data_IF_487950595866
#
_entry.id   IF_487950595866
#
_cell.length_a   1.000
_cell.length_b   1.000
_cell.length_c   1.000
_cell.angle_alpha   90.00
_cell.angle_beta   90.00
_cell.angle_gamma   90.00
#
_symmetry.space_group_name_H-M   'P 1'
#
loop_
_entity.id
_entity.type
_entity.pdbx_description
1 polymer ?
2 water ?
#
# COMPACT_ATOMS: atom_id res chain seq x y z
N UNK A 7 -23.39 -23.66 -83.56
CA UNK A 7 -22.28 -24.45 -83.02
C UNK A 7 -21.19 -23.51 -82.48
N UNK A 9 -21.28 -20.14 -82.70
CA UNK A 9 -21.91 -18.94 -82.14
C UNK A 9 -22.32 -19.15 -80.70
N UNK A 10 -22.71 -20.39 -80.35
CA UNK A 10 -23.19 -20.67 -79.00
C UNK A 10 -22.03 -20.85 -78.03
N UNK A 11 -20.94 -21.47 -78.47
CA UNK A 11 -19.79 -21.67 -77.60
C UNK A 11 -19.15 -20.35 -77.21
N UNK A 12 -19.06 -19.40 -78.16
CA UNK A 12 -18.50 -18.10 -77.83
C UNK A 12 -19.49 -17.21 -77.09
N UNK A 13 -20.79 -17.43 -77.26
CA UNK A 13 -21.74 -16.68 -76.44
C UNK A 13 -21.73 -17.17 -75.00
N UNK A 14 -21.67 -18.49 -74.83
CA UNK A 14 -21.61 -19.05 -73.49
C UNK A 14 -20.30 -18.70 -72.80
N UNK A 15 -19.17 -18.67 -73.53
CA UNK A 15 -17.91 -18.35 -72.86
C UNK A 15 -17.87 -16.90 -72.41
N UNK A 16 -18.44 -15.97 -73.19
CA UNK A 16 -18.49 -14.59 -72.71
C UNK A 16 -19.31 -14.46 -71.44
N UNK A 17 -20.35 -15.29 -71.28
CA UNK A 17 -21.20 -15.15 -70.11
C UNK A 17 -20.58 -15.82 -68.89
N UNK A 18 -19.89 -16.96 -69.07
CA UNK A 18 -19.05 -17.51 -68.00
C UNK A 18 -18.20 -16.42 -67.40
N UNK A 19 -17.48 -15.71 -68.27
CA UNK A 19 -16.53 -14.71 -67.81
C UNK A 19 -17.22 -13.54 -67.14
N UNK A 20 -18.40 -13.15 -67.60
CA UNK A 20 -19.12 -12.08 -66.94
C UNK A 20 -19.56 -12.47 -65.53
N UNK A 21 -20.02 -13.71 -65.36
CA UNK A 21 -20.57 -14.13 -64.07
C UNK A 21 -19.45 -14.24 -63.04
N UNK A 22 -18.43 -15.02 -63.37
CA UNK A 22 -17.23 -15.07 -62.58
C UNK A 22 -16.71 -13.68 -62.25
N UNK A 23 -16.90 -12.71 -63.15
CA UNK A 23 -16.59 -11.33 -62.78
C UNK A 23 -17.61 -10.78 -61.79
N UNK A 24 -18.89 -11.13 -61.94
CA UNK A 24 -19.85 -10.74 -60.91
C UNK A 24 -19.42 -11.30 -59.57
N UNK A 25 -19.11 -12.61 -59.52
CA UNK A 25 -18.63 -13.26 -58.30
C UNK A 25 -17.46 -12.51 -57.68
N UNK A 26 -16.40 -12.32 -58.47
CA UNK A 26 -15.14 -11.81 -57.93
C UNK A 26 -15.32 -10.45 -57.27
N UNK A 27 -16.13 -9.58 -57.87
CA UNK A 27 -16.24 -8.20 -57.38
C UNK A 27 -16.93 -8.12 -56.02
N UNK A 28 -17.85 -9.04 -55.74
CA UNK A 28 -18.46 -9.06 -54.42
C UNK A 28 -17.53 -9.71 -53.40
N UNK A 29 -16.79 -10.74 -53.84
CA UNK A 29 -15.76 -11.35 -52.99
C UNK A 29 -14.69 -10.34 -52.61
N UNK A 30 -14.20 -9.57 -53.57
CA UNK A 30 -13.23 -8.51 -53.30
C UNK A 30 -13.79 -7.46 -52.35
N UNK A 31 -15.10 -7.27 -52.33
CA UNK A 31 -15.67 -6.28 -51.43
C UNK A 31 -15.65 -6.79 -49.99
N UNK A 32 -16.01 -8.06 -49.80
CA UNK A 32 -15.98 -8.69 -48.49
C UNK A 32 -14.56 -8.76 -47.97
N UNK A 33 -13.61 -9.11 -48.84
CA UNK A 33 -12.23 -9.21 -48.39
C UNK A 33 -11.67 -7.84 -48.07
N UNK A 34 -12.17 -6.80 -48.73
CA UNK A 34 -11.86 -5.43 -48.35
C UNK A 34 -12.33 -5.13 -46.91
N UNK A 35 -13.54 -5.56 -46.55
CA UNK A 35 -14.06 -5.31 -45.21
C UNK A 35 -13.30 -6.12 -44.15
N UNK A 36 -13.01 -7.39 -44.45
CA UNK A 36 -12.24 -8.23 -43.55
C UNK A 36 -10.84 -7.69 -43.32
N UNK A 37 -10.21 -7.07 -44.32
CA UNK A 37 -8.87 -6.52 -44.13
C UNK A 37 -8.91 -5.24 -43.30
N UNK A 38 -9.86 -4.34 -43.59
CA UNK A 38 -9.97 -3.10 -42.84
C UNK A 38 -10.29 -3.35 -41.38
N UNK A 39 -11.06 -4.41 -41.10
CA UNK A 39 -11.35 -4.78 -39.72
C UNK A 39 -10.13 -5.37 -39.04
N UNK A 40 -9.38 -6.20 -39.77
CA UNK A 40 -8.23 -6.86 -39.18
C UNK A 40 -7.17 -5.84 -38.79
N UNK A 41 -6.99 -4.79 -39.60
CA UNK A 41 -6.05 -3.73 -39.26
C UNK A 41 -6.49 -3.00 -38.00
N UNK A 42 -7.70 -2.44 -38.01
CA UNK A 42 -8.24 -1.75 -36.84
C UNK A 42 -8.18 -2.60 -35.58
N UNK A 43 -8.41 -3.91 -35.71
CA UNK A 43 -8.44 -4.77 -34.52
C UNK A 43 -7.03 -4.98 -33.97
N UNK A 45 -4.82 -3.13 -34.19
CA UNK A 45 -4.33 -1.83 -33.72
C UNK A 45 -4.67 -1.61 -32.26
N UNK A 46 -5.90 -1.92 -31.84
CA UNK A 46 -6.27 -1.71 -30.45
C UNK A 46 -5.69 -2.78 -29.55
N UNK A 47 -5.27 -3.92 -30.09
CA UNK A 47 -4.59 -4.90 -29.25
C UNK A 47 -3.19 -4.42 -28.89
N UNK A 48 -2.46 -3.84 -29.84
CA UNK A 48 -1.13 -3.34 -29.53
C UNK A 48 -1.19 -2.17 -28.54
N UNK A 49 -2.24 -1.34 -28.60
CA UNK A 49 -2.42 -0.32 -27.56
C UNK A 49 -2.72 -0.97 -26.21
N UNK A 50 -3.61 -1.96 -26.19
CA UNK A 50 -3.88 -2.69 -24.96
C UNK A 50 -2.60 -3.31 -24.38
N UNK A 51 -1.69 -3.76 -25.27
CA UNK A 51 -0.46 -4.40 -24.81
C UNK A 51 0.51 -3.36 -24.25
N UNK A 52 0.45 -2.14 -24.80
CA UNK A 52 1.17 -1.04 -24.20
C UNK A 52 0.56 -0.66 -22.86
N UNK A 53 -0.77 -0.54 -22.80
CA UNK A 53 -1.45 -0.30 -21.53
C UNK A 53 -1.02 -1.28 -20.46
N UNK A 54 -0.95 -2.57 -20.79
CA UNK A 54 -0.52 -3.57 -19.82
C UNK A 54 0.88 -3.25 -19.29
N UNK A 55 1.81 -2.91 -20.19
CA UNK A 55 3.16 -2.61 -19.74
C UNK A 55 3.20 -1.37 -18.85
N UNK A 56 2.42 -0.34 -19.18
CA UNK A 56 2.53 0.91 -18.43
C UNK A 56 2.03 0.76 -17.00
N UNK A 57 1.05 -0.11 -16.75
CA UNK A 57 0.65 -0.33 -15.36
C UNK A 57 1.59 -1.25 -14.61
N UNK A 58 2.21 -2.21 -15.30
CA UNK A 58 3.24 -3.02 -14.65
C UNK A 58 4.43 -2.16 -14.24
N UNK A 59 4.86 -1.25 -15.14
CA UNK A 59 5.94 -0.33 -14.80
C UNK A 59 5.56 0.55 -13.61
N UNK A 60 4.28 0.93 -13.51
CA UNK A 60 3.81 1.67 -12.35
C UNK A 60 3.73 0.76 -11.12
N UNK A 61 3.17 -0.44 -11.31
CA UNK A 61 3.20 -1.42 -10.23
C UNK A 61 4.60 -1.69 -9.72
N UNK A 62 5.53 -2.00 -10.63
CA UNK A 62 6.86 -2.38 -10.18
C UNK A 62 7.56 -1.25 -9.44
N UNK A 63 7.43 -0.02 -9.94
CA UNK A 63 8.10 1.12 -9.31
C UNK A 63 7.58 1.38 -7.91
N UNK A 64 6.27 1.20 -7.70
CA UNK A 64 5.70 1.39 -6.37
C UNK A 64 6.13 0.29 -5.41
N UNK A 65 6.17 -0.95 -5.88
CA UNK A 65 6.62 -2.05 -5.05
C UNK A 65 8.02 -1.77 -4.48
N UNK A 66 8.92 -1.25 -5.33
CA UNK A 66 10.30 -1.03 -4.91
C UNK A 66 10.44 0.21 -4.04
N UNK A 67 9.67 1.26 -4.32
CA UNK A 67 9.57 2.35 -3.36
C UNK A 67 8.89 1.92 -2.07
N UNK A 68 8.11 0.85 -2.07
CA UNK A 68 7.46 0.45 -0.83
C UNK A 68 8.40 -0.36 0.05
N UNK A 69 9.21 -1.23 -0.55
CA UNK A 69 10.17 -1.98 0.23
C UNK A 69 11.21 -1.05 0.82
N UNK A 70 11.62 -0.02 0.06
CA UNK A 70 12.53 0.98 0.58
C UNK A 70 11.96 1.69 1.79
N UNK A 71 10.68 2.07 1.75
CA UNK A 71 10.10 2.80 2.87
C UNK A 71 9.86 1.90 4.06
N UNK A 72 9.60 0.62 3.81
CA UNK A 72 9.45 -0.35 4.90
C UNK A 72 10.79 -0.63 5.57
N UNK A 73 11.88 -0.62 4.80
CA UNK A 73 13.20 -0.80 5.39
C UNK A 73 13.57 0.37 6.28
N UNK A 74 13.16 1.58 5.89
CA UNK A 74 13.44 2.77 6.69
C UNK A 74 12.53 2.78 7.92
N UNK A 75 11.29 2.32 7.75
CA UNK A 75 10.39 2.12 8.88
C UNK A 75 10.98 1.15 9.90
N UNK A 76 11.61 0.08 9.42
CA UNK A 76 12.19 -0.91 10.32
C UNK A 76 13.44 -0.39 11.01
N UNK A 77 14.24 0.44 10.35
CA UNK A 77 15.38 1.08 10.99
C UNK A 77 14.98 2.19 11.94
N UNK A 78 13.74 2.62 11.87
CA UNK A 78 13.24 3.58 12.85
C UNK A 78 12.66 2.86 14.06
N UNK A 79 12.10 1.67 13.85
CA UNK A 79 11.66 0.84 14.96
C UNK A 79 12.85 0.33 15.78
N UNK A 80 13.95 -0.03 15.11
CA UNK A 80 15.14 -0.41 15.87
C UNK A 80 15.62 0.77 16.71
N UNK A 81 15.48 1.99 16.20
CA UNK A 81 15.96 3.14 16.96
C UNK A 81 15.10 3.40 18.18
N UNK A 82 13.79 3.19 18.06
CA UNK A 82 12.92 3.28 19.24
C UNK A 82 13.42 2.37 20.34
N UNK A 83 13.89 1.17 20.00
CA UNK A 83 14.34 0.24 21.03
C UNK A 83 15.65 0.68 21.66
N UNK A 84 16.55 1.27 20.87
CA UNK A 84 17.82 1.71 21.44
C UNK A 84 17.61 2.87 22.42
N UNK A 85 16.77 3.84 22.04
CA UNK A 85 16.37 4.92 22.91
C UNK A 85 15.72 4.40 24.18
N UNK A 87 16.26 1.43 25.71
CA UNK A 87 17.30 0.88 26.55
C UNK A 87 18.06 1.98 27.26
N UNK A 88 18.51 2.99 26.50
CA UNK A 88 19.30 4.06 27.10
C UNK A 88 18.54 4.76 28.23
N UNK A 89 17.27 5.11 28.00
CA UNK A 89 16.56 5.85 29.05
C UNK A 89 16.29 4.94 30.23
N UNK A 90 16.05 3.65 29.98
CA UNK A 90 15.88 2.71 31.08
C UNK A 90 17.18 2.62 31.87
N UNK A 91 18.29 2.40 31.17
CA UNK A 91 19.59 2.38 31.80
C UNK A 91 19.83 3.65 32.63
N UNK A 92 19.57 4.83 32.08
CA UNK A 92 19.93 6.06 32.79
C UNK A 92 19.13 6.18 34.10
N UNK A 93 17.87 5.79 34.05
CA UNK A 93 17.06 5.85 35.26
C UNK A 93 17.52 4.82 36.27
N UNK A 94 17.82 3.60 35.81
CA UNK A 94 18.31 2.56 36.70
C UNK A 94 19.54 3.02 37.45
N UNK A 95 20.53 3.55 36.73
CA UNK A 95 21.73 4.07 37.36
C UNK A 95 21.48 5.25 38.29
N UNK A 96 20.42 6.03 38.07
CA UNK A 96 20.14 7.16 38.95
C UNK A 96 19.64 6.66 40.30
N UNK A 97 18.65 5.77 40.24
CA UNK A 97 18.12 5.15 41.45
C UNK A 97 19.22 4.42 42.21
N UNK A 98 20.00 3.59 41.51
CA UNK A 98 21.03 2.80 42.17
C UNK A 98 22.05 3.72 42.83
N UNK A 99 22.38 4.83 42.17
CA UNK A 99 23.22 5.82 42.80
C UNK A 99 22.55 6.44 44.02
N UNK A 100 21.30 6.88 43.89
CA UNK A 100 20.55 7.34 45.07
C UNK A 100 20.68 6.37 46.25
N UNK A 101 20.49 5.08 46.00
CA UNK A 101 20.52 4.07 47.04
C UNK A 101 21.91 3.98 47.70
N UNK A 102 22.96 3.91 46.89
CA UNK A 102 24.32 3.83 47.40
C UNK A 102 24.67 5.05 48.25
N UNK A 103 24.17 6.22 47.86
CA UNK A 103 24.43 7.43 48.62
C UNK A 103 23.65 7.44 49.92
N UNK A 104 22.53 6.73 50.01
CA UNK A 104 21.79 6.81 51.26
C UNK A 104 22.26 5.75 52.25
N UNK A 105 22.88 4.68 51.77
CA UNK A 105 23.51 3.70 52.64
C UNK A 105 24.68 4.35 53.34
N UNK A 106 25.60 4.90 52.55
CA UNK A 106 26.75 5.61 53.07
C UNK A 106 26.37 6.70 54.04
N UNK A 107 25.26 7.38 53.81
CA UNK A 107 24.74 8.37 54.74
C UNK A 107 24.11 7.75 55.97
N UNK A 108 23.67 6.49 55.88
CA UNK A 108 23.10 5.78 57.03
C UNK A 108 24.09 4.84 57.71
N UNK A 109 25.37 4.89 57.36
CA UNK A 109 26.38 4.07 58.03
C UNK A 109 26.42 4.38 59.54
N UNK A 110 26.58 3.32 60.33
CA UNK A 110 26.47 3.45 61.79
C UNK A 110 27.56 4.35 62.34
N UNK A 111 28.77 4.17 61.84
CA UNK A 111 29.98 4.76 62.37
C UNK A 111 30.35 6.08 61.71
N UNK A 112 30.06 6.20 60.40
CA UNK A 112 30.44 7.35 59.58
C UNK A 112 29.27 8.06 58.89
N UNK A 113 28.07 7.52 58.93
CA UNK A 113 26.88 8.22 58.51
C UNK A 113 26.75 9.64 58.99
N UNK A 114 25.68 10.32 58.58
CA UNK A 114 25.56 11.74 58.88
C UNK A 114 24.89 11.98 60.24
N UNK A 115 24.22 10.98 60.82
CA UNK A 115 23.68 11.15 62.15
C UNK A 115 24.81 11.04 63.18
N UNK A 116 25.70 10.07 63.00
CA UNK A 116 26.84 9.87 63.87
C UNK A 116 27.92 10.94 63.70
N UNK A 117 27.95 11.63 62.57
CA UNK A 117 28.69 12.88 62.55
C UNK A 117 27.94 13.96 63.32
N UNK A 118 26.61 13.89 63.34
CA UNK A 118 25.88 14.91 64.09
C UNK A 118 26.01 14.67 65.57
N UNK A 119 26.15 13.41 65.98
CA UNK A 119 26.24 13.10 67.39
C UNK A 119 27.67 13.27 67.90
N UNK A 120 28.65 13.03 67.04
CA UNK A 120 30.02 13.28 67.39
C UNK A 120 30.30 14.76 67.56
N UNK A 121 29.92 15.57 66.57
CA UNK A 121 30.09 16.99 66.75
C UNK A 121 29.43 17.44 68.04
N UNK A 123 28.87 15.79 70.66
CA UNK A 123 29.39 15.21 71.88
C UNK A 123 30.70 15.88 72.30
N UNK A 125 31.24 19.18 71.58
CA UNK A 125 30.74 20.46 72.07
C UNK A 125 30.33 20.37 73.54
N UNK A 126 29.56 19.34 73.88
CA UNK A 126 29.14 19.13 75.26
C UNK A 126 30.35 18.97 76.18
N UNK A 127 31.40 18.30 75.69
CA UNK A 127 32.61 18.10 76.49
C UNK A 127 33.41 19.39 76.61
N UNK A 128 33.47 20.19 75.55
CA UNK A 128 34.13 21.49 75.65
C UNK A 128 33.49 22.33 76.75
N UNK A 129 32.16 22.31 76.84
CA UNK A 129 31.44 23.16 77.80
C UNK A 129 31.72 22.72 79.22
N UNK A 132 35.49 23.19 80.67
CA UNK A 132 35.88 24.52 81.13
C UNK A 132 35.18 24.91 82.42
N UNK A 133 33.89 24.57 82.54
CA UNK A 133 33.14 24.98 83.72
C UNK A 133 33.69 24.33 84.98
N UNK A 134 34.24 23.13 84.87
CA UNK A 134 34.95 22.55 86.00
C UNK A 134 36.29 23.25 86.19
N UNK B 9 21.98 18.39 84.26
CA UNK B 9 21.05 19.24 83.55
C UNK B 9 21.56 19.52 82.15
N UNK B 10 22.85 19.80 82.01
CA UNK B 10 23.40 20.15 80.71
C UNK B 10 23.42 18.95 79.78
N UNK B 11 23.74 17.76 80.31
CA UNK B 11 23.74 16.59 79.45
C UNK B 11 22.33 16.25 78.98
N UNK B 12 21.35 16.42 79.87
CA UNK B 12 19.96 16.15 79.50
C UNK B 12 19.49 17.06 78.37
N UNK B 13 19.78 18.36 78.47
CA UNK B 13 19.34 19.24 77.39
C UNK B 13 20.22 19.15 76.14
N UNK B 14 21.42 18.55 76.24
CA UNK B 14 22.21 18.28 75.04
C UNK B 14 21.66 17.10 74.28
N UNK B 15 21.27 16.04 74.99
CA UNK B 15 20.73 14.91 74.26
C UNK B 15 19.34 15.23 73.73
N UNK B 16 18.58 16.06 74.46
CA UNK B 16 17.32 16.57 73.94
C UNK B 16 17.53 17.33 72.63
N UNK B 17 18.54 18.18 72.57
CA UNK B 17 18.72 18.97 71.35
C UNK B 17 19.21 18.08 70.21
N UNK B 18 20.20 17.23 70.49
CA UNK B 18 20.71 16.27 69.53
C UNK B 18 19.59 15.47 68.87
N UNK B 19 18.65 14.97 69.68
CA UNK B 19 17.56 14.18 69.11
C UNK B 19 16.66 15.04 68.21
N UNK B 20 16.31 16.24 68.67
CA UNK B 20 15.53 17.13 67.83
C UNK B 20 16.28 17.52 66.55
N UNK B 21 17.60 17.53 66.61
CA UNK B 21 18.39 17.83 65.42
C UNK B 21 18.37 16.64 64.46
N UNK B 22 18.66 15.45 64.98
CA UNK B 22 18.63 14.27 64.13
C UNK B 22 17.27 14.07 63.49
N UNK B 23 16.19 14.48 64.15
CA UNK B 23 14.89 14.27 63.54
C UNK B 23 14.72 15.16 62.32
N UNK B 24 15.03 16.44 62.46
CA UNK B 24 14.93 17.40 61.35
C UNK B 24 15.72 16.91 60.14
N UNK B 25 16.99 16.54 60.35
CA UNK B 25 17.74 15.95 59.26
C UNK B 25 16.96 14.78 58.66
N UNK B 26 16.36 13.96 59.53
CA UNK B 26 15.74 12.72 59.07
C UNK B 26 14.42 13.00 58.36
N UNK B 27 13.62 13.93 58.86
CA UNK B 27 12.40 14.27 58.17
C UNK B 27 12.75 14.73 56.76
N UNK B 28 13.61 15.76 56.64
CA UNK B 28 13.94 16.33 55.35
C UNK B 28 14.46 15.23 54.42
N UNK B 29 15.19 14.24 54.95
CA UNK B 29 15.59 13.13 54.09
C UNK B 29 14.40 12.27 53.69
N UNK B 30 13.41 12.13 54.56
CA UNK B 30 12.27 11.30 54.20
C UNK B 30 11.40 11.95 53.14
N UNK B 31 11.25 13.28 53.19
CA UNK B 31 10.57 13.99 52.13
C UNK B 31 11.25 13.69 50.79
N UNK B 32 12.56 13.93 50.72
CA UNK B 32 13.26 13.73 49.45
C UNK B 32 13.02 12.34 48.91
N UNK B 33 13.32 11.32 49.71
CA UNK B 33 13.20 9.92 49.28
C UNK B 33 11.77 9.52 48.97
N UNK B 34 10.79 10.28 49.44
CA UNK B 34 9.40 10.05 49.06
C UNK B 34 9.17 10.56 47.65
N UNK B 35 9.71 11.75 47.32
CA UNK B 35 9.65 12.27 45.96
C UNK B 35 10.39 11.38 44.98
N UNK B 36 11.55 10.87 45.37
CA UNK B 36 12.32 9.98 44.51
C UNK B 36 11.56 8.72 44.15
N UNK B 37 10.85 8.12 45.10
CA UNK B 37 10.25 6.84 44.81
C UNK B 37 8.90 6.97 44.13
N UNK B 38 8.18 8.04 44.44
CA UNK B 38 6.97 8.37 43.72
C UNK B 38 7.28 8.65 42.25
N UNK B 39 8.38 9.37 41.99
CA UNK B 39 8.76 9.69 40.62
C UNK B 39 9.19 8.44 39.85
N UNK B 40 10.06 7.62 40.46
CA UNK B 40 10.46 6.41 39.75
C UNK B 40 9.28 5.53 39.44
N UNK B 41 8.30 5.49 40.34
CA UNK B 41 7.12 4.67 40.15
C UNK B 41 6.32 5.13 38.94
N UNK B 42 5.97 6.42 38.86
CA UNK B 42 5.25 6.92 37.70
C UNK B 42 6.05 6.69 36.43
N UNK B 43 7.28 7.20 36.41
CA UNK B 43 8.22 6.97 35.30
C UNK B 43 8.16 5.54 34.76
N UNK B 45 5.79 3.29 35.21
CA UNK B 45 4.46 2.95 34.71
C UNK B 45 4.21 3.53 33.32
N UNK B 46 4.75 4.72 33.06
CA UNK B 46 4.45 5.38 31.79
C UNK B 46 5.40 4.91 30.71
N UNK B 47 6.61 4.48 31.09
CA UNK B 47 7.52 3.85 30.13
C UNK B 47 7.02 2.48 29.71
N UNK B 48 6.61 1.63 30.66
CA UNK B 48 6.08 0.35 30.22
C UNK B 48 4.91 0.54 29.27
N UNK B 49 4.01 1.48 29.58
CA UNK B 49 2.89 1.75 28.70
C UNK B 49 3.37 2.25 27.34
N UNK B 50 4.41 3.07 27.30
CA UNK B 50 4.95 3.55 26.03
C UNK B 50 5.55 2.42 25.23
N UNK B 51 6.18 1.47 25.90
CA UNK B 51 6.71 0.28 25.24
C UNK B 51 5.62 -0.50 24.52
N UNK B 52 4.39 -0.46 25.01
CA UNK B 52 3.33 -1.22 24.36
C UNK B 52 2.78 -0.47 23.15
N UNK B 53 2.40 0.79 23.35
CA UNK B 53 1.93 1.63 22.25
C UNK B 53 2.91 1.66 21.09
N UNK B 54 4.20 1.79 21.38
CA UNK B 54 5.21 1.65 20.35
C UNK B 54 5.07 0.30 19.64
N UNK B 55 4.80 -0.76 20.41
CA UNK B 55 4.74 -2.10 19.85
C UNK B 55 3.44 -2.35 19.13
N UNK B 56 2.41 -1.53 19.38
CA UNK B 56 1.18 -1.60 18.62
C UNK B 56 1.27 -0.80 17.33
N UNK B 57 2.07 0.26 17.32
CA UNK B 57 2.35 0.99 16.08
C UNK B 57 2.97 0.06 15.04
N UNK B 58 3.98 -0.72 15.44
CA UNK B 58 4.54 -1.75 14.57
C UNK B 58 3.45 -2.67 14.02
N UNK B 59 2.45 -2.98 14.85
CA UNK B 59 1.38 -3.88 14.39
C UNK B 59 0.63 -3.30 13.20
N UNK B 60 0.13 -2.06 13.32
CA UNK B 60 -0.59 -1.45 12.20
C UNK B 60 0.33 -1.26 11.01
N UNK B 61 1.54 -0.74 11.23
CA UNK B 61 2.51 -0.66 10.13
C UNK B 61 2.75 -2.00 9.46
N UNK B 62 2.57 -3.10 10.20
CA UNK B 62 2.74 -4.42 9.62
C UNK B 62 1.49 -4.89 8.90
N UNK B 63 0.31 -4.48 9.38
CA UNK B 63 -0.93 -4.81 8.69
C UNK B 63 -1.03 -4.09 7.35
N UNK B 64 -0.51 -2.87 7.28
CA UNK B 64 -0.44 -2.13 6.03
C UNK B 64 0.36 -2.90 4.99
N UNK B 65 1.61 -3.23 5.34
CA UNK B 65 2.45 -4.04 4.46
C UNK B 65 1.71 -5.25 3.94
N UNK B 66 0.89 -5.90 4.78
CA UNK B 66 0.18 -7.07 4.33
C UNK B 66 -1.01 -6.71 3.45
N UNK B 67 -1.57 -5.52 3.62
CA UNK B 67 -2.60 -5.07 2.70
C UNK B 67 -1.97 -4.55 1.42
N UNK B 68 -0.86 -3.83 1.52
CA UNK B 68 -0.13 -3.44 0.32
C UNK B 68 0.25 -4.67 -0.50
N UNK B 69 0.95 -5.63 0.11
CA UNK B 69 1.29 -6.85 -0.60
C UNK B 69 0.06 -7.55 -1.16
N UNK B 70 -1.06 -7.51 -0.41
CA UNK B 70 -2.29 -8.15 -0.88
C UNK B 70 -2.77 -7.52 -2.18
N UNK B 71 -2.73 -6.20 -2.26
CA UNK B 71 -3.17 -5.53 -3.47
C UNK B 71 -2.18 -5.75 -4.61
N UNK B 72 -0.88 -5.73 -4.31
CA UNK B 72 0.12 -6.10 -5.30
C UNK B 72 -0.26 -7.39 -6.01
N UNK B 73 -0.52 -8.46 -5.24
CA UNK B 73 -0.85 -9.74 -5.85
C UNK B 73 -2.06 -9.61 -6.75
N UNK B 74 -3.10 -8.91 -6.30
CA UNK B 74 -4.29 -8.69 -7.11
C UNK B 74 -3.92 -7.90 -8.36
N UNK B 75 -3.16 -6.82 -8.18
CA UNK B 75 -2.63 -6.07 -9.31
C UNK B 75 -1.88 -6.98 -10.29
N UNK B 76 -0.99 -7.82 -9.77
CA UNK B 76 -0.28 -8.76 -10.63
C UNK B 76 -1.26 -9.72 -11.31
N UNK B 77 -2.31 -10.13 -10.60
CA UNK B 77 -3.19 -11.17 -11.12
C UNK B 77 -4.04 -10.65 -12.27
N UNK B 78 -4.55 -9.42 -12.16
CA UNK B 78 -5.28 -8.84 -13.27
C UNK B 78 -4.41 -8.76 -14.51
N UNK B 79 -3.21 -8.17 -14.38
CA UNK B 79 -2.23 -8.18 -15.45
C UNK B 79 -2.13 -9.54 -16.11
N UNK B 80 -1.95 -10.59 -15.31
CA UNK B 80 -1.78 -11.95 -15.84
C UNK B 80 -3.02 -12.36 -16.62
N UNK B 81 -4.20 -12.08 -16.07
CA UNK B 81 -5.43 -12.51 -16.70
C UNK B 81 -5.67 -11.73 -18.00
N UNK B 82 -5.51 -10.41 -17.93
CA UNK B 82 -5.57 -9.58 -19.13
C UNK B 82 -4.70 -10.16 -20.25
N UNK B 83 -3.46 -10.51 -19.93
CA UNK B 83 -2.58 -11.09 -20.94
C UNK B 83 -3.09 -12.44 -21.43
N UNK B 84 -3.84 -13.16 -20.60
CA UNK B 84 -4.47 -14.38 -21.08
C UNK B 84 -5.66 -14.04 -21.97
N UNK B 85 -6.49 -13.10 -21.54
CA UNK B 85 -7.64 -12.67 -22.33
C UNK B 85 -7.20 -12.15 -23.69
N UNK B 87 -4.31 -12.97 -25.25
CA UNK B 87 -3.75 -14.11 -25.97
C UNK B 87 -4.86 -14.97 -26.56
N UNK B 88 -6.04 -14.96 -25.94
CA UNK B 88 -7.11 -15.82 -26.40
C UNK B 88 -7.85 -15.19 -27.57
N UNK B 89 -8.07 -13.87 -27.51
CA UNK B 89 -8.79 -13.18 -28.57
C UNK B 89 -7.89 -12.96 -29.78
N UNK B 90 -6.57 -12.94 -29.58
CA UNK B 90 -5.66 -12.96 -30.70
C UNK B 90 -5.68 -14.32 -31.38
N UNK B 91 -5.76 -15.39 -30.59
CA UNK B 91 -5.78 -16.73 -31.14
C UNK B 91 -7.09 -16.99 -31.88
N UNK B 92 -8.19 -16.43 -31.39
CA UNK B 92 -9.48 -16.54 -32.05
C UNK B 92 -9.44 -15.82 -33.38
N UNK B 93 -8.96 -14.57 -33.37
CA UNK B 93 -8.90 -13.76 -34.58
C UNK B 93 -8.05 -14.42 -35.66
N UNK B 94 -6.80 -14.75 -35.34
CA UNK B 94 -5.94 -15.39 -36.33
C UNK B 94 -6.47 -16.74 -36.77
N UNK B 95 -7.26 -17.41 -35.93
CA UNK B 95 -7.90 -18.64 -36.38
C UNK B 95 -9.02 -18.34 -37.37
N UNK B 96 -9.77 -17.26 -37.14
CA UNK B 96 -10.70 -16.72 -38.13
C UNK B 96 -10.01 -16.43 -39.46
N UNK B 97 -8.95 -15.61 -39.40
CA UNK B 97 -8.33 -15.11 -40.62
C UNK B 97 -7.80 -16.26 -41.45
N UNK B 98 -7.04 -17.17 -40.85
CA UNK B 98 -6.58 -18.35 -41.59
C UNK B 98 -7.73 -19.22 -42.07
N UNK B 99 -8.88 -19.21 -41.37
CA UNK B 99 -10.01 -20.02 -41.82
C UNK B 99 -10.64 -19.45 -43.07
N UNK B 100 -10.57 -18.13 -43.25
CA UNK B 100 -11.04 -17.51 -44.48
C UNK B 100 -10.07 -17.82 -45.62
N UNK B 101 -8.77 -17.63 -45.38
CA UNK B 101 -7.75 -17.98 -46.36
C UNK B 101 -7.94 -19.40 -46.89
N UNK B 102 -8.24 -20.36 -46.00
CA UNK B 102 -8.38 -21.73 -46.46
C UNK B 102 -9.70 -21.95 -47.18
N UNK B 103 -10.73 -21.18 -46.82
CA UNK B 103 -12.00 -21.24 -47.55
C UNK B 103 -11.82 -20.61 -48.93
N UNK B 104 -11.18 -19.44 -48.99
CA UNK B 104 -10.86 -18.82 -50.28
C UNK B 104 -10.01 -19.74 -51.14
N UNK B 105 -9.19 -20.58 -50.52
CA UNK B 105 -8.27 -21.45 -51.25
C UNK B 105 -9.04 -22.54 -51.98
N UNK B 106 -10.05 -23.10 -51.31
CA UNK B 106 -10.87 -24.13 -51.95
C UNK B 106 -11.77 -23.55 -53.04
N UNK B 107 -12.22 -22.31 -52.87
CA UNK B 107 -13.12 -21.73 -53.86
C UNK B 107 -12.39 -21.34 -55.13
N UNK B 108 -11.08 -21.05 -55.03
CA UNK B 108 -10.22 -20.70 -56.16
C UNK B 108 -9.59 -21.92 -56.83
N UNK B 109 -9.89 -23.12 -56.35
CA UNK B 109 -9.30 -24.33 -56.87
C UNK B 109 -9.60 -24.52 -58.35
N UNK B 110 -8.55 -24.86 -59.10
CA UNK B 110 -8.63 -25.02 -60.55
C UNK B 110 -9.56 -26.16 -60.95
N UNK B 111 -9.73 -27.18 -60.10
CA UNK B 111 -10.57 -28.33 -60.41
C UNK B 111 -11.77 -28.55 -59.49
N UNK B 112 -11.80 -27.95 -58.30
CA UNK B 112 -12.95 -28.14 -57.42
C UNK B 112 -13.53 -26.84 -56.89
N UNK B 113 -12.89 -25.71 -57.17
CA UNK B 113 -13.41 -24.42 -56.76
C UNK B 113 -14.64 -23.98 -57.56
N UNK B 114 -15.17 -22.82 -57.17
CA UNK B 114 -16.50 -22.42 -57.59
C UNK B 114 -16.53 -22.00 -59.06
N UNK B 115 -15.48 -21.36 -59.55
CA UNK B 115 -15.41 -21.03 -60.97
C UNK B 115 -15.45 -22.26 -61.85
N UNK B 116 -14.80 -23.34 -61.43
CA UNK B 116 -14.83 -24.56 -62.23
C UNK B 116 -16.19 -25.24 -62.14
N UNK B 117 -16.87 -25.13 -61.00
CA UNK B 117 -18.21 -25.69 -60.88
C UNK B 117 -19.22 -24.86 -61.64
N UNK B 118 -19.01 -23.54 -61.73
CA UNK B 118 -19.79 -22.71 -62.64
C UNK B 118 -19.56 -23.15 -64.08
N UNK B 119 -18.29 -23.24 -64.50
CA UNK B 119 -18.00 -23.63 -65.87
C UNK B 119 -18.60 -24.97 -66.23
N UNK B 120 -18.61 -25.92 -65.28
CA UNK B 120 -19.22 -27.21 -65.56
C UNK B 120 -20.73 -27.11 -65.74
N UNK B 121 -21.38 -26.16 -65.08
CA UNK B 121 -22.82 -26.01 -65.26
C UNK B 121 -23.11 -25.34 -66.60
N UNK B 123 -21.16 -25.56 -69.07
CA UNK B 123 -20.80 -26.57 -70.07
C UNK B 123 -21.98 -27.48 -70.38
N UNK B 125 -25.40 -26.83 -69.69
CA UNK B 125 -26.53 -26.09 -70.23
C UNK B 125 -26.36 -25.85 -71.73
N UNK B 126 -25.14 -25.53 -72.14
CA UNK B 126 -24.90 -25.17 -73.53
C UNK B 126 -25.03 -26.38 -74.46
N UNK B 127 -24.66 -27.58 -74.01
CA UNK B 127 -24.86 -28.76 -74.83
C UNK B 127 -26.31 -29.22 -74.81
N UNK B 128 -26.97 -29.08 -73.66
CA UNK B 128 -28.39 -29.38 -73.53
C UNK B 128 -29.22 -28.55 -74.52
N UNK B 129 -28.91 -27.26 -74.64
CA UNK B 129 -29.67 -26.38 -75.53
C UNK B 129 -29.34 -26.68 -76.98
N UNK B 132 -31.24 -30.24 -78.33
CA UNK B 132 -32.63 -30.23 -78.77
C UNK B 132 -32.87 -29.20 -79.86
N UNK B 133 -32.05 -28.15 -79.94
CA UNK B 133 -32.20 -27.18 -81.03
C UNK B 133 -31.49 -27.63 -82.30
N UNK B 134 -30.43 -28.43 -82.19
CA UNK B 134 -29.64 -28.77 -83.38
C UNK B 134 -28.87 -30.08 -83.20
N UNK C 7 32.62 33.00 78.77
CA UNK C 7 31.39 33.23 78.01
C UNK C 7 31.73 33.28 76.53
N UNK C 9 34.46 32.11 75.35
CA UNK C 9 34.98 30.77 75.04
C UNK C 9 33.85 29.81 74.71
N UNK C 10 32.70 29.98 75.37
CA UNK C 10 31.53 29.18 75.00
C UNK C 10 30.98 29.53 73.62
N UNK C 11 30.56 30.78 73.44
CA UNK C 11 30.00 31.22 72.17
C UNK C 11 30.91 30.83 71.01
N UNK C 12 32.22 30.97 71.20
CA UNK C 12 33.19 30.48 70.21
C UNK C 12 32.96 28.99 69.92
N UNK C 13 32.94 28.19 70.99
CA UNK C 13 32.77 26.74 70.81
C UNK C 13 31.46 26.41 70.11
N UNK C 14 30.37 27.07 70.51
CA UNK C 14 29.07 26.84 69.88
C UNK C 14 29.12 27.16 68.40
N UNK C 15 29.90 28.18 68.04
CA UNK C 15 29.91 28.70 66.68
C UNK C 15 30.72 27.80 65.76
N UNK C 16 31.87 27.30 66.22
CA UNK C 16 32.61 26.32 65.45
C UNK C 16 31.85 25.01 65.30
N UNK C 17 31.11 24.62 66.32
CA UNK C 17 30.29 23.40 66.22
C UNK C 17 29.12 23.63 65.28
N UNK C 18 28.47 24.79 65.39
CA UNK C 18 27.37 25.16 64.51
C UNK C 18 27.80 25.10 63.05
N UNK C 19 29.00 25.62 62.75
CA UNK C 19 29.55 25.51 61.41
C UNK C 19 29.69 24.06 61.01
N UNK C 20 30.34 23.24 61.83
CA UNK C 20 30.65 21.90 61.35
C UNK C 20 29.39 21.08 61.08
N UNK C 21 28.26 21.46 61.68
CA UNK C 21 27.02 20.71 61.53
C UNK C 21 26.31 21.12 60.25
N UNK C 22 26.28 22.44 60.00
CA UNK C 22 25.79 22.99 58.74
C UNK C 22 26.63 22.50 57.56
N UNK C 23 27.90 22.18 57.80
CA UNK C 23 28.77 21.77 56.70
C UNK C 23 28.54 20.30 56.35
N UNK C 24 28.35 19.45 57.36
CA UNK C 24 28.04 18.05 57.13
C UNK C 24 26.76 17.91 56.31
N UNK C 25 25.76 18.69 56.69
CA UNK C 25 24.48 18.66 56.06
C UNK C 25 24.60 19.06 54.59
N UNK C 26 25.12 20.25 54.33
CA UNK C 26 25.21 20.77 52.97
C UNK C 26 26.11 19.90 52.09
N UNK C 27 27.19 19.36 52.64
CA UNK C 27 28.00 18.39 51.89
C UNK C 27 27.17 17.22 51.36
N UNK C 28 26.24 16.73 52.17
CA UNK C 28 25.40 15.58 51.86
C UNK C 28 24.28 15.96 50.89
N UNK C 29 23.73 17.17 51.06
CA UNK C 29 22.75 17.68 50.12
C UNK C 29 23.36 17.85 48.73
N UNK C 30 24.56 18.43 48.64
CA UNK C 30 25.15 18.70 47.34
C UNK C 30 25.40 17.41 46.56
N UNK C 31 25.75 16.33 47.25
CA UNK C 31 25.98 15.08 46.54
C UNK C 31 24.73 14.64 45.79
N UNK C 32 23.58 14.61 46.47
CA UNK C 32 22.33 14.20 45.83
C UNK C 32 21.93 15.19 44.72
N UNK C 33 22.10 16.47 44.98
CA UNK C 33 21.74 17.50 44.01
C UNK C 33 22.67 17.47 42.80
N UNK C 34 23.84 16.86 42.94
CA UNK C 34 24.67 16.65 41.77
C UNK C 34 24.30 15.32 41.13
N UNK C 35 23.81 14.37 41.94
CA UNK C 35 23.16 13.21 41.36
C UNK C 35 21.92 13.63 40.57
N UNK C 36 21.07 14.45 41.18
CA UNK C 36 19.85 14.90 40.54
C UNK C 36 20.14 15.60 39.21
N UNK C 37 21.15 16.46 39.19
CA UNK C 37 21.41 17.31 38.04
C UNK C 37 21.90 16.53 36.83
N UNK C 38 22.81 15.59 37.07
CA UNK C 38 23.36 14.82 35.97
C UNK C 38 22.34 13.85 35.39
N UNK C 39 21.35 13.47 36.17
CA UNK C 39 20.28 12.60 35.69
C UNK C 39 19.34 13.36 34.76
N UNK C 40 18.83 14.52 35.23
CA UNK C 40 17.97 15.38 34.45
C UNK C 40 18.59 15.66 33.09
N UNK C 41 19.85 16.12 33.10
CA UNK C 41 20.53 16.44 31.85
C UNK C 41 20.60 15.23 30.92
N UNK C 42 21.14 14.11 31.40
CA UNK C 42 21.17 12.95 30.53
C UNK C 42 19.77 12.56 30.06
N UNK C 43 18.80 12.60 30.96
CA UNK C 43 17.44 12.17 30.65
C UNK C 43 16.82 13.08 29.60
N UNK C 45 18.28 14.99 27.59
CA UNK C 45 19.01 14.99 26.33
C UNK C 45 18.53 13.88 25.42
N UNK C 46 18.31 12.69 25.99
CA UNK C 46 17.85 11.56 25.23
C UNK C 46 16.39 11.68 24.86
N UNK C 47 15.55 12.12 25.79
CA UNK C 47 14.19 12.42 25.40
C UNK C 47 14.11 13.37 24.20
N UNK C 48 15.05 14.28 24.03
CA UNK C 48 14.96 15.34 23.04
C UNK C 48 15.31 14.86 21.64
N UNK C 49 16.35 14.05 21.53
CA UNK C 49 16.63 13.39 20.27
C UNK C 49 15.57 12.37 19.96
N UNK C 50 14.97 11.78 20.99
CA UNK C 50 13.93 10.78 20.80
C UNK C 50 12.67 11.41 20.23
N UNK C 51 12.33 12.63 20.68
CA UNK C 51 11.22 13.34 20.07
C UNK C 51 11.40 13.41 18.57
N UNK C 52 12.62 13.75 18.12
CA UNK C 52 12.99 13.77 16.71
C UNK C 52 12.86 12.40 16.08
N UNK C 53 13.43 11.37 16.70
CA UNK C 53 13.37 10.04 16.10
C UNK C 53 11.92 9.57 15.91
N UNK C 54 11.03 9.94 16.83
CA UNK C 54 9.65 9.46 16.76
C UNK C 54 8.87 10.24 15.71
N UNK C 55 9.26 11.50 15.46
CA UNK C 55 8.73 12.21 14.32
C UNK C 55 9.14 11.51 13.02
N UNK C 56 10.40 11.08 12.93
CA UNK C 56 10.88 10.35 11.75
C UNK C 56 10.08 9.07 11.55
N UNK C 57 9.89 8.30 12.62
CA UNK C 57 9.06 7.11 12.57
C UNK C 57 7.73 7.42 11.91
N UNK C 58 6.98 8.36 12.48
CA UNK C 58 5.67 8.75 11.99
C UNK C 58 5.69 9.24 10.55
N UNK C 59 6.85 9.70 10.06
CA UNK C 59 6.98 10.18 8.69
C UNK C 59 7.14 9.02 7.70
N UNK C 60 7.85 7.96 8.11
CA UNK C 60 7.94 6.76 7.28
C UNK C 60 6.59 6.05 7.20
N UNK C 61 5.96 5.83 8.35
CA UNK C 61 4.60 5.34 8.36
C UNK C 61 3.67 6.22 7.55
N UNK C 62 3.93 7.53 7.53
CA UNK C 62 3.10 8.40 6.69
C UNK C 62 3.38 8.14 5.20
N UNK C 63 4.64 7.92 4.83
CA UNK C 63 4.95 7.62 3.43
C UNK C 63 4.38 6.27 3.02
N UNK C 64 4.55 5.24 3.84
CA UNK C 64 3.97 3.95 3.50
C UNK C 64 2.47 4.05 3.26
N UNK C 65 1.81 5.02 3.91
CA UNK C 65 0.37 5.19 3.73
C UNK C 65 0.05 5.86 2.40
N UNK C 66 0.88 6.82 1.99
CA UNK C 66 0.69 7.46 0.69
C UNK C 66 0.98 6.49 -0.45
N UNK C 67 1.86 5.53 -0.24
CA UNK C 67 2.18 4.57 -1.29
C UNK C 67 0.99 3.68 -1.60
N UNK C 68 0.26 3.27 -0.58
CA UNK C 68 -0.98 2.53 -0.81
C UNK C 68 -2.00 3.38 -1.57
N UNK C 69 -2.19 4.63 -1.15
CA UNK C 69 -3.10 5.52 -1.87
C UNK C 69 -2.67 5.68 -3.32
N UNK C 70 -1.37 5.64 -3.59
CA UNK C 70 -0.90 5.73 -4.98
C UNK C 70 -1.21 4.45 -5.75
N UNK C 71 -1.07 3.28 -5.11
CA UNK C 71 -1.34 2.05 -5.83
C UNK C 71 -2.84 1.84 -6.05
N UNK C 72 -3.69 2.29 -5.11
CA UNK C 72 -5.13 2.19 -5.38
C UNK C 72 -5.55 3.16 -6.49
N UNK C 73 -4.90 4.31 -6.62
CA UNK C 73 -5.16 5.20 -7.76
C UNK C 73 -4.83 4.50 -9.08
N UNK C 74 -3.62 3.94 -9.17
CA UNK C 74 -3.23 3.19 -10.37
C UNK C 74 -4.18 2.03 -10.59
N UNK C 75 -4.52 1.31 -9.52
CA UNK C 75 -5.52 0.26 -9.56
C UNK C 75 -6.80 0.71 -10.26
N UNK C 76 -7.34 1.87 -9.85
CA UNK C 76 -8.57 2.35 -10.47
C UNK C 76 -8.33 2.90 -11.86
N UNK C 77 -7.14 3.44 -12.11
CA UNK C 77 -6.79 3.92 -13.45
C UNK C 77 -6.71 2.77 -14.42
N UNK C 78 -6.17 1.62 -13.98
CA UNK C 78 -6.11 0.43 -14.81
C UNK C 78 -7.51 -0.09 -15.10
N UNK C 79 -8.43 0.04 -14.15
CA UNK C 79 -9.79 -0.46 -14.37
C UNK C 79 -10.55 0.39 -15.39
N UNK C 80 -10.32 1.70 -15.39
CA UNK C 80 -11.02 2.56 -16.33
C UNK C 80 -10.51 2.35 -17.75
N UNK C 81 -9.20 2.18 -17.91
CA UNK C 81 -8.63 2.11 -19.26
C UNK C 81 -8.91 0.75 -19.89
N UNK C 82 -8.95 -0.32 -19.07
CA UNK C 82 -9.37 -1.62 -19.59
C UNK C 82 -10.79 -1.56 -20.12
N UNK C 83 -11.68 -0.97 -19.33
CA UNK C 83 -13.08 -0.96 -19.68
C UNK C 83 -13.32 -0.09 -20.90
N UNK C 84 -12.46 0.89 -21.14
CA UNK C 84 -12.62 1.69 -22.35
C UNK C 84 -12.01 0.98 -23.56
N UNK C 85 -10.81 0.42 -23.42
CA UNK C 85 -10.25 -0.39 -24.51
C UNK C 85 -11.23 -1.47 -24.92
N UNK C 87 -14.51 -1.59 -24.47
CA UNK C 87 -15.69 -1.08 -25.17
C UNK C 87 -15.39 -0.73 -26.62
N UNK C 88 -14.17 -0.30 -26.91
CA UNK C 88 -13.79 0.09 -28.27
C UNK C 88 -13.50 -1.12 -29.15
N UNK C 89 -12.94 -2.18 -28.59
CA UNK C 89 -12.80 -3.43 -29.31
C UNK C 89 -14.16 -3.94 -29.76
N UNK C 90 -15.15 -3.87 -28.88
CA UNK C 90 -16.51 -4.33 -29.15
C UNK C 90 -17.21 -3.44 -30.17
N UNK C 91 -16.88 -2.15 -30.18
CA UNK C 91 -17.44 -1.23 -31.16
C UNK C 91 -16.96 -1.55 -32.58
N UNK C 92 -15.65 -1.75 -32.76
CA UNK C 92 -15.13 -2.10 -34.08
C UNK C 92 -15.76 -3.41 -34.56
N UNK C 93 -15.89 -4.37 -33.66
CA UNK C 93 -16.39 -5.68 -34.04
C UNK C 93 -17.83 -5.62 -34.49
N UNK C 94 -18.66 -4.91 -33.73
CA UNK C 94 -20.07 -4.83 -34.06
C UNK C 94 -20.29 -4.04 -35.34
N UNK C 95 -19.48 -3.00 -35.57
CA UNK C 95 -19.52 -2.32 -36.85
C UNK C 95 -19.15 -3.26 -37.98
N UNK C 96 -18.15 -4.11 -37.77
CA UNK C 96 -17.76 -5.09 -38.80
C UNK C 96 -18.88 -6.09 -39.08
N UNK C 97 -19.54 -6.58 -38.03
CA UNK C 97 -20.60 -7.57 -38.19
C UNK C 97 -21.79 -6.95 -38.88
N UNK C 98 -22.17 -5.75 -38.46
CA UNK C 98 -23.27 -5.04 -39.11
C UNK C 98 -22.97 -4.80 -40.58
N UNK C 99 -21.71 -4.46 -40.89
CA UNK C 99 -21.32 -4.21 -42.29
C UNK C 99 -21.46 -5.46 -43.15
N UNK C 100 -20.98 -6.60 -42.64
CA UNK C 100 -21.17 -7.85 -43.38
C UNK C 100 -22.64 -8.18 -43.53
N UNK C 101 -23.42 -8.03 -42.45
CA UNK C 101 -24.88 -8.21 -42.53
C UNK C 101 -25.49 -7.29 -43.57
N UNK C 102 -24.98 -6.07 -43.69
CA UNK C 102 -25.49 -5.11 -44.66
C UNK C 102 -25.19 -5.54 -46.09
N UNK C 103 -23.96 -6.00 -46.34
CA UNK C 103 -23.57 -6.37 -47.70
C UNK C 103 -24.22 -7.69 -48.10
N UNK C 104 -24.35 -8.62 -47.16
CA UNK C 104 -25.06 -9.85 -47.46
C UNK C 104 -26.50 -9.56 -47.88
N UNK C 105 -27.20 -8.72 -47.12
CA UNK C 105 -28.60 -8.39 -47.42
C UNK C 105 -28.74 -7.77 -48.80
N UNK C 106 -27.71 -7.05 -49.25
CA UNK C 106 -27.72 -6.45 -50.58
C UNK C 106 -27.67 -7.51 -51.67
N UNK C 107 -26.76 -8.47 -51.52
CA UNK C 107 -26.56 -9.50 -52.54
C UNK C 107 -27.60 -10.62 -52.45
N UNK C 114 -26.95 -9.31 -56.54
CA UNK C 114 -26.03 -10.35 -56.99
C UNK C 114 -26.75 -11.46 -57.75
N UNK C 115 -27.64 -12.18 -57.07
CA UNK C 115 -28.44 -13.23 -57.68
C UNK C 115 -29.41 -12.70 -58.73
N UNK C 116 -29.65 -11.40 -58.75
CA UNK C 116 -30.48 -10.81 -59.80
C UNK C 116 -29.64 -10.54 -61.04
N UNK C 117 -28.41 -10.04 -60.85
CA UNK C 117 -27.54 -9.78 -61.99
C UNK C 117 -27.08 -11.07 -62.65
N UNK C 118 -26.98 -12.16 -61.89
CA UNK C 118 -26.84 -13.47 -62.52
C UNK C 118 -28.03 -13.74 -63.43
N UNK C 119 -29.24 -13.63 -62.87
CA UNK C 119 -30.46 -13.87 -63.64
C UNK C 119 -30.57 -12.92 -64.83
N UNK C 120 -29.95 -11.74 -64.74
CA UNK C 120 -29.99 -10.80 -65.85
C UNK C 120 -29.13 -11.25 -67.03
N UNK C 121 -27.87 -11.61 -66.76
CA UNK C 121 -26.94 -12.07 -67.79
C UNK C 121 -27.29 -13.45 -68.32
N UNK C 123 -30.49 -14.20 -68.72
CA UNK C 123 -31.50 -13.72 -69.67
C UNK C 123 -30.83 -13.19 -70.93
N UNK C 125 -27.88 -14.08 -72.19
CA UNK C 125 -27.41 -15.26 -72.91
C UNK C 125 -28.56 -15.97 -73.62
N UNK C 126 -29.69 -16.10 -72.93
CA UNK C 126 -30.87 -16.72 -73.51
C UNK C 126 -31.34 -15.92 -74.71
N UNK C 127 -31.35 -14.59 -74.58
CA UNK C 127 -31.75 -13.71 -75.67
C UNK C 127 -30.94 -13.98 -76.94
N UNK C 128 -29.63 -14.17 -76.80
CA UNK C 128 -28.82 -14.39 -78.00
C UNK C 128 -28.94 -15.81 -78.53
N UNK C 129 -29.29 -16.77 -77.68
CA UNK C 129 -29.47 -18.13 -78.18
C UNK C 129 -30.84 -18.26 -78.83
N UNK C 132 -30.08 -16.56 -82.12
CA UNK C 132 -29.33 -17.43 -83.01
C UNK C 132 -30.18 -18.60 -83.49
N UNK C 133 -31.09 -19.07 -82.65
CA UNK C 133 -31.99 -20.17 -83.03
C UNK C 133 -33.32 -19.64 -83.51
N UNK D 4 -41.27 -21.77 -81.13
CA UNK D 4 -42.34 -21.75 -80.14
C UNK D 4 -42.08 -22.82 -79.08
N UNK D 5 -42.06 -24.09 -79.48
CA UNK D 5 -41.77 -25.16 -78.54
C UNK D 5 -40.28 -25.21 -78.21
N UNK D 6 -39.43 -25.16 -79.24
CA UNK D 6 -37.97 -25.08 -79.03
C UNK D 6 -37.63 -23.97 -78.06
N UNK D 7 -38.30 -22.82 -78.22
CA UNK D 7 -38.01 -21.66 -77.39
C UNK D 7 -38.43 -21.89 -75.95
N UNK D 9 -38.59 -25.04 -74.41
CA UNK D 9 -37.70 -26.03 -73.82
C UNK D 9 -36.37 -25.41 -73.39
N UNK D 10 -35.84 -24.47 -74.19
CA UNK D 10 -34.60 -23.81 -73.82
C UNK D 10 -34.81 -22.84 -72.66
N UNK D 11 -36.04 -22.39 -72.44
CA UNK D 11 -36.32 -21.58 -71.25
C UNK D 11 -36.33 -22.44 -70.00
N UNK D 12 -36.91 -23.63 -70.08
CA UNK D 12 -36.88 -24.55 -68.94
C UNK D 12 -35.45 -24.87 -68.51
N UNK D 13 -34.55 -25.14 -69.47
CA UNK D 13 -33.20 -25.55 -69.11
C UNK D 13 -32.38 -24.40 -68.58
N UNK D 14 -32.64 -23.19 -69.07
CA UNK D 14 -31.98 -22.03 -68.52
C UNK D 14 -32.37 -21.81 -67.07
N UNK D 15 -33.63 -22.11 -66.74
CA UNK D 15 -34.09 -21.89 -65.37
C UNK D 15 -33.52 -22.93 -64.41
N UNK D 16 -33.18 -24.11 -64.91
CA UNK D 16 -32.60 -25.15 -64.06
C UNK D 16 -31.10 -24.92 -63.85
N UNK D 17 -30.39 -24.52 -64.91
CA UNK D 17 -28.99 -24.13 -64.76
C UNK D 17 -28.85 -22.92 -63.85
N UNK D 18 -29.69 -21.90 -64.08
CA UNK D 18 -29.66 -20.72 -63.24
C UNK D 18 -29.82 -21.12 -61.78
N UNK D 19 -30.68 -22.09 -61.50
CA UNK D 19 -30.87 -22.55 -60.13
C UNK D 19 -29.58 -23.14 -59.55
N UNK D 20 -28.92 -24.05 -60.28
CA UNK D 20 -27.68 -24.66 -59.82
C UNK D 20 -26.55 -23.66 -59.67
N UNK D 21 -26.53 -22.63 -60.53
CA UNK D 21 -25.49 -21.60 -60.43
C UNK D 21 -25.68 -20.77 -59.15
N UNK D 22 -26.93 -20.45 -58.82
CA UNK D 22 -27.21 -19.77 -57.56
C UNK D 22 -26.72 -20.60 -56.38
N UNK D 23 -27.17 -21.85 -56.31
CA UNK D 23 -26.84 -22.74 -55.21
C UNK D 23 -25.33 -22.84 -54.98
N UNK D 24 -24.54 -22.86 -56.04
CA UNK D 24 -23.08 -22.85 -55.89
C UNK D 24 -22.63 -21.58 -55.19
N UNK D 25 -23.19 -20.45 -55.63
CA UNK D 25 -22.90 -19.18 -54.97
C UNK D 25 -23.36 -19.20 -53.51
N UNK D 26 -24.58 -19.68 -53.26
CA UNK D 26 -25.14 -19.63 -51.91
C UNK D 26 -24.36 -20.52 -50.96
N UNK D 27 -24.05 -21.74 -51.40
CA UNK D 27 -23.33 -22.69 -50.55
C UNK D 27 -22.04 -22.09 -50.01
N UNK D 28 -21.27 -21.47 -50.90
CA UNK D 28 -20.01 -20.89 -50.47
C UNK D 28 -20.20 -19.66 -49.59
N UNK D 29 -21.29 -18.92 -49.78
CA UNK D 29 -21.60 -17.78 -48.92
C UNK D 29 -22.21 -18.22 -47.61
N UNK D 30 -22.91 -19.35 -47.57
CA UNK D 30 -23.37 -19.87 -46.30
C UNK D 30 -22.19 -20.36 -45.47
N UNK D 31 -21.17 -20.93 -46.12
CA UNK D 31 -20.05 -21.46 -45.38
C UNK D 31 -19.24 -20.33 -44.78
N UNK D 32 -19.05 -19.26 -45.55
CA UNK D 32 -18.40 -18.06 -45.03
C UNK D 32 -19.21 -17.44 -43.90
N UNK D 33 -20.54 -17.59 -43.92
CA UNK D 33 -21.33 -17.00 -42.87
C UNK D 33 -21.19 -17.76 -41.55
N UNK D 34 -21.18 -19.10 -41.60
CA UNK D 34 -20.95 -19.89 -40.40
C UNK D 34 -19.59 -19.61 -39.79
N UNK D 35 -18.58 -19.32 -40.61
CA UNK D 35 -17.30 -18.88 -40.06
C UNK D 35 -17.43 -17.51 -39.42
N UNK D 36 -18.03 -16.55 -40.12
CA UNK D 36 -18.19 -15.23 -39.56
C UNK D 36 -18.95 -15.25 -38.23
N UNK D 37 -19.97 -16.10 -38.14
CA UNK D 37 -20.77 -16.15 -36.93
C UNK D 37 -20.00 -16.85 -35.81
N UNK D 38 -19.54 -18.08 -36.06
CA UNK D 38 -18.71 -18.79 -35.08
C UNK D 38 -17.57 -17.92 -34.57
N UNK D 39 -17.00 -17.08 -35.43
CA UNK D 39 -15.96 -16.17 -35.00
C UNK D 39 -16.52 -15.09 -34.10
N UNK D 40 -17.75 -14.63 -34.38
CA UNK D 40 -18.33 -13.58 -33.56
C UNK D 40 -18.66 -14.08 -32.15
N UNK D 41 -19.15 -15.32 -32.02
CA UNK D 41 -19.51 -15.85 -30.71
C UNK D 41 -18.30 -16.01 -29.80
N UNK D 42 -17.25 -16.66 -30.30
CA UNK D 42 -16.01 -16.77 -29.54
C UNK D 42 -15.50 -15.38 -29.16
N UNK D 43 -15.49 -14.44 -30.11
CA UNK D 43 -15.05 -13.08 -29.85
C UNK D 43 -15.94 -12.39 -28.83
N UNK D 45 -17.80 -13.97 -26.53
CA UNK D 45 -17.63 -14.62 -25.25
C UNK D 45 -16.34 -14.19 -24.55
N UNK D 46 -15.32 -13.76 -25.29
CA UNK D 46 -14.09 -13.35 -24.64
C UNK D 46 -14.22 -11.96 -24.05
N UNK D 47 -14.97 -11.07 -24.69
CA UNK D 47 -15.18 -9.78 -24.08
C UNK D 47 -16.16 -9.83 -22.91
N UNK D 48 -17.14 -10.73 -22.97
CA UNK D 48 -18.03 -10.92 -21.81
C UNK D 48 -17.25 -11.48 -20.63
N UNK D 49 -16.36 -12.43 -20.88
CA UNK D 49 -15.49 -12.93 -19.83
C UNK D 49 -14.60 -11.82 -19.27
N UNK D 50 -13.98 -11.03 -20.15
CA UNK D 50 -13.16 -9.91 -19.67
C UNK D 50 -14.00 -8.90 -18.87
N UNK D 51 -15.23 -8.62 -19.29
CA UNK D 51 -16.07 -7.72 -18.51
C UNK D 51 -16.30 -8.27 -17.10
N UNK D 52 -16.62 -9.56 -17.01
CA UNK D 52 -16.79 -10.22 -15.73
C UNK D 52 -15.51 -10.17 -14.92
N UNK D 53 -14.37 -10.20 -15.61
CA UNK D 53 -13.08 -10.13 -14.94
C UNK D 53 -12.85 -8.75 -14.34
N UNK D 54 -13.18 -7.69 -15.08
CA UNK D 54 -13.09 -6.33 -14.53
C UNK D 54 -14.07 -6.14 -13.37
N UNK D 55 -15.20 -6.85 -13.40
CA UNK D 55 -16.14 -6.77 -12.30
C UNK D 55 -15.53 -7.33 -11.02
N UNK D 56 -14.97 -8.54 -11.10
CA UNK D 56 -14.24 -9.15 -9.99
C UNK D 56 -13.05 -8.28 -9.57
N UNK D 57 -12.30 -7.76 -10.53
CA UNK D 57 -11.19 -6.88 -10.22
C UNK D 57 -11.64 -5.72 -9.34
N UNK D 58 -12.73 -5.05 -9.73
CA UNK D 58 -13.16 -3.87 -9.00
C UNK D 58 -13.76 -4.22 -7.65
N UNK D 59 -14.52 -5.32 -7.58
CA UNK D 59 -15.05 -5.73 -6.28
C UNK D 59 -13.93 -6.11 -5.33
N UNK D 60 -12.83 -6.64 -5.86
CA UNK D 60 -11.68 -6.99 -5.02
C UNK D 60 -11.01 -5.73 -4.48
N UNK D 61 -10.82 -4.75 -5.36
CA UNK D 61 -10.16 -3.53 -4.94
C UNK D 61 -10.98 -2.73 -3.95
N UNK D 62 -12.30 -2.93 -3.95
CA UNK D 62 -13.15 -2.11 -3.10
C UNK D 62 -13.09 -2.58 -1.64
N UNK D 63 -13.05 -3.90 -1.42
CA UNK D 63 -12.86 -4.41 -0.06
C UNK D 63 -11.59 -3.84 0.55
N UNK D 64 -10.45 -4.00 -0.14
CA UNK D 64 -9.18 -3.51 0.37
C UNK D 64 -9.19 -2.01 0.58
N UNK D 65 -10.02 -1.27 -0.16
CA UNK D 65 -10.17 0.15 0.14
C UNK D 65 -10.79 0.37 1.51
N UNK D 66 -11.79 -0.43 1.87
CA UNK D 66 -12.36 -0.30 3.21
C UNK D 66 -11.38 -0.79 4.26
N UNK D 67 -10.71 -1.91 3.99
CA UNK D 67 -9.70 -2.45 4.90
C UNK D 67 -8.60 -1.44 5.15
N UNK D 68 -8.14 -0.75 4.09
CA UNK D 68 -7.22 0.36 4.26
C UNK D 68 -7.73 1.38 5.26
N UNK D 69 -9.03 1.72 5.15
CA UNK D 69 -9.58 2.81 5.94
C UNK D 69 -9.54 2.49 7.43
N UNK D 70 -10.00 1.30 7.81
CA UNK D 70 -10.01 0.91 9.22
C UNK D 70 -8.61 0.96 9.81
N UNK D 71 -7.61 0.43 9.09
CA UNK D 71 -6.26 0.50 9.62
C UNK D 71 -5.78 1.93 9.71
N UNK D 72 -6.27 2.79 8.82
CA UNK D 72 -5.70 4.13 8.79
C UNK D 72 -6.15 4.95 10.00
N UNK D 73 -7.40 4.79 10.44
CA UNK D 73 -7.85 5.48 11.64
C UNK D 73 -7.15 4.92 12.88
N UNK D 74 -6.97 3.60 12.91
CA UNK D 74 -6.21 2.99 14.02
C UNK D 74 -4.77 3.44 13.97
N UNK D 75 -4.22 3.57 12.77
CA UNK D 75 -2.82 3.96 12.65
C UNK D 75 -2.58 5.40 13.12
N UNK D 76 -3.54 6.30 12.87
CA UNK D 76 -3.41 7.67 13.35
C UNK D 76 -3.51 7.75 14.87
N UNK D 77 -4.45 6.99 15.45
CA UNK D 77 -4.63 7.00 16.91
C UNK D 77 -3.37 6.53 17.62
N UNK D 78 -2.84 5.38 17.21
CA UNK D 78 -1.60 4.89 17.79
C UNK D 78 -0.47 5.93 17.65
N UNK D 79 -0.42 6.65 16.52
CA UNK D 79 0.64 7.64 16.39
C UNK D 79 0.55 8.73 17.46
N UNK D 80 -0.61 9.37 17.63
CA UNK D 80 -0.74 10.47 18.58
C UNK D 80 -0.55 9.99 20.02
N UNK D 81 -0.93 8.76 20.34
CA UNK D 81 -0.70 8.23 21.67
C UNK D 81 0.79 8.10 21.96
N UNK D 82 1.57 7.67 20.96
CA UNK D 82 3.02 7.57 21.10
C UNK D 82 3.65 8.91 21.40
N UNK D 83 3.09 9.98 20.85
CA UNK D 83 3.64 11.30 21.17
C UNK D 83 3.03 11.87 22.46
N UNK D 84 1.83 11.41 22.83
CA UNK D 84 1.18 11.88 24.05
C UNK D 84 1.85 11.27 25.26
N UNK D 85 2.08 9.96 25.22
CA UNK D 85 2.88 9.29 26.23
C UNK D 85 4.17 10.05 26.46
N UNK D 87 5.12 13.20 25.76
CA UNK D 87 4.89 14.44 26.46
C UNK D 87 4.64 14.17 27.93
N UNK D 88 3.98 13.05 28.25
CA UNK D 88 3.61 12.79 29.62
C UNK D 88 4.84 12.55 30.47
N UNK D 89 5.84 11.84 29.92
CA UNK D 89 7.00 11.55 30.73
C UNK D 89 7.87 12.78 30.90
N UNK D 90 7.96 13.61 29.86
CA UNK D 90 8.61 14.91 29.99
C UNK D 90 7.96 15.75 31.07
N UNK D 91 6.63 15.72 31.16
CA UNK D 91 5.93 16.51 32.15
C UNK D 91 6.25 16.02 33.56
N UNK D 92 6.35 14.69 33.70
CA UNK D 92 6.56 14.05 34.98
C UNK D 92 7.97 14.34 35.48
N UNK D 93 8.98 14.20 34.61
CA UNK D 93 10.34 14.60 34.94
C UNK D 93 10.44 16.07 35.30
N UNK D 94 9.72 16.93 34.60
CA UNK D 94 9.84 18.36 34.86
C UNK D 94 9.24 18.73 36.21
N UNK D 95 8.21 18.01 36.65
CA UNK D 95 7.55 18.30 37.91
C UNK D 95 8.36 17.74 39.08
N UNK D 96 8.95 16.56 38.90
CA UNK D 96 9.96 16.01 39.78
C UNK D 96 11.10 16.99 40.02
N UNK D 97 11.77 17.41 38.93
CA UNK D 97 12.90 18.33 39.09
C UNK D 97 12.46 19.60 39.80
N UNK D 98 11.26 20.10 39.49
CA UNK D 98 10.86 21.37 40.10
C UNK D 98 10.52 21.18 41.57
N UNK D 99 9.95 20.04 41.93
CA UNK D 99 9.59 19.79 43.30
C UNK D 99 10.83 19.54 44.17
N UNK D 100 11.94 19.13 43.55
CA UNK D 100 13.23 19.01 44.25
C UNK D 100 13.89 20.37 44.44
N UNK D 101 13.92 21.18 43.38
CA UNK D 101 14.34 22.57 43.51
C UNK D 101 13.56 23.25 44.64
N UNK D 102 12.26 22.96 44.73
CA UNK D 102 11.43 23.57 45.76
C UNK D 102 11.89 23.13 47.16
N UNK D 103 12.18 21.82 47.30
CA UNK D 103 12.75 21.26 48.52
C UNK D 103 14.06 21.94 48.86
N UNK D 104 14.99 21.98 47.90
CA UNK D 104 16.30 22.60 48.11
C UNK D 104 16.17 24.04 48.63
N UNK D 105 15.11 24.75 48.24
CA UNK D 105 14.93 26.12 48.72
C UNK D 105 14.68 26.12 50.21
N UNK D 106 13.86 25.18 50.69
CA UNK D 106 13.62 25.14 52.12
C UNK D 106 14.82 24.60 52.89
N UNK D 107 15.73 23.88 52.22
CA UNK D 107 16.98 23.48 52.89
C UNK D 107 17.77 24.71 53.30
N UNK D 108 17.93 25.67 52.37
CA UNK D 108 18.56 26.93 52.72
C UNK D 108 17.88 27.58 53.94
N UNK D 109 16.56 27.43 54.07
CA UNK D 109 15.89 28.02 55.23
C UNK D 109 16.32 27.34 56.52
N UNK D 110 16.59 26.04 56.45
CA UNK D 110 16.82 25.25 57.65
C UNK D 110 18.24 25.43 58.18
N UNK D 111 19.25 25.36 57.31
CA UNK D 111 20.58 25.87 57.66
C UNK D 111 20.50 27.41 57.78
N UNK D 117 16.53 26.85 61.17
CA UNK D 117 15.93 26.01 62.19
C UNK D 117 16.97 25.35 63.11
N UNK D 118 18.04 24.78 62.54
CA UNK D 118 19.17 24.33 63.35
C UNK D 118 19.70 25.42 64.28
N UNK D 119 20.17 26.53 63.71
CA UNK D 119 20.77 27.59 64.51
C UNK D 119 19.82 28.05 65.61
N UNK D 120 18.50 27.99 65.38
CA UNK D 120 17.58 28.34 66.46
C UNK D 120 17.71 27.36 67.62
N UNK D 121 17.80 26.06 67.33
CA UNK D 121 17.85 25.07 68.39
C UNK D 121 19.19 25.12 69.13
N UNK D 123 21.15 28.04 69.45
CA UNK D 123 21.02 29.24 70.26
C UNK D 123 20.21 28.96 71.53
N UNK D 125 20.01 25.85 72.99
CA UNK D 125 20.90 25.06 73.82
C UNK D 125 21.96 25.93 74.48
N UNK D 126 22.43 26.96 73.78
CA UNK D 126 23.45 27.84 74.35
C UNK D 126 22.85 28.66 75.49
N UNK D 127 21.63 29.16 75.28
CA UNK D 127 20.96 29.93 76.33
C UNK D 127 20.84 29.11 77.62
N UNK D 128 20.36 27.87 77.50
CA UNK D 128 20.30 26.98 78.66
C UNK D 128 21.66 26.82 79.30
N UNK D 129 22.70 26.71 78.47
CA UNK D 129 24.06 26.46 79.00
C UNK D 129 24.51 27.62 79.90
N UNK D 132 22.80 28.03 83.30
CA UNK D 132 23.43 27.18 84.31
C UNK D 132 24.63 27.90 84.94
N UNK D 133 25.65 28.17 84.14
CA UNK D 133 26.84 28.87 84.58
C UNK D 133 26.54 30.19 85.32
#
# INVERSE_FOLDING_TARGET
>A
AKRKRIEXYTKASFKASNQKIEQIWKTQQEEIQKLNNEYSQQFXNVLQQWELDIQKFEEQGEKLSNLFRQQQKIFQQSRIVQSQRXKAIKQIHEQFIKSLEDVEKNNDNLFTGTQSELKKEXAXLQKKVXXETQQQEXANVRKS
>B
AKRKRIEXYTKASFKASNQKIEQIWKTQQEEIQKLNNEYSQQFXNVLQQWELDIQKFEEQGEKLSNLFRQQQKIFQQSRIVQSQRXKAIKQIHEQFIKSLEDVEKNNDNLFTGTQSELKKEXAXLQKKVXXETQQQEXANVRKS
>C
AKRKRIEXYTKASFKASNQKIEQIWKTQQEEIQKLNNEYSQQFXNVLQQWELDIQKFEEQGEKLSNLFRQQQKIFQQSRIVQSQRXKAIKQIHEQFIKSLEDVEKNNDNLFTGTQSELKKEXAXLQKKVXXETQQQEXANVRKS
>D
AKRKRIEXYTKASFKASNQKIEQIWKTQQEEIQKLNNEYSQQFXNVLQQWELDIQKFEEQGEKLSNLFRQQQKIFQQSRIVQSQRXKAIKQIHEQFIKSLEDVEKNNDNLFTGTQSELKKEXAXLQKKVXXETQQQEXANVRKS
#
